data_IF_633510427691
#
_entry.id   IF_633510427691
#
_cell.length_a   1.000
_cell.length_b   1.000
_cell.length_c   1.000
_cell.angle_alpha   90.00
_cell.angle_beta   90.00
_cell.angle_gamma   90.00
#
_symmetry.space_group_name_H-M   'P 1'
#
loop_
_entity.id
_entity.type
_entity.pdbx_description
1 polymer ?
#
# COMPACT_ATOMS: atom_id res chain seq x y z
N UNK A 1 9.52 32.41 -14.71
CA UNK A 1 8.97 31.29 -14.43
C UNK A 1 7.37 31.29 -15.06
N UNK A 2 6.90 30.94 -15.92
CA UNK A 2 6.11 30.78 -16.41
C UNK A 2 4.81 29.85 -15.13
N UNK A 3 4.02 31.29 -14.87
CA UNK A 3 3.28 30.80 -13.76
C UNK A 3 1.88 29.56 -14.43
N UNK A 4 2.30 28.80 -13.45
CA UNK A 4 1.57 26.74 -13.91
C UNK A 4 -0.10 27.51 -13.29
N UNK A 5 -0.95 26.82 -14.26
CA UNK A 5 -2.65 27.06 -13.79
C UNK A 5 -2.74 25.74 -13.60
N UNK A 6 -3.84 25.46 -12.67
CA UNK A 6 -4.20 24.69 -12.08
C UNK A 6 -4.49 23.25 -12.91
N UNK A 7 -5.11 23.29 -14.05
CA UNK A 7 -5.13 22.32 -15.05
C UNK A 7 -3.78 21.37 -15.53
N UNK A 8 -2.73 22.44 -16.10
CA UNK A 8 -1.03 22.22 -15.76
C UNK A 8 -0.75 21.28 -14.89
N UNK A 9 -0.53 21.79 -13.12
CA UNK A 9 -0.65 21.28 -12.14
C UNK A 9 -1.34 20.23 -12.21
N UNK A 10 -2.19 19.94 -12.08
CA UNK A 10 -3.25 18.91 -12.51
C UNK A 10 -2.56 17.77 -13.51
N UNK A 11 -2.51 17.89 -14.03
CA UNK A 11 -1.47 17.22 -15.50
C UNK A 11 0.00 16.56 -14.99
N UNK A 12 0.30 17.28 -14.21
CA UNK A 12 1.54 16.87 -13.69
C UNK A 12 1.93 15.86 -12.68
N UNK A 13 0.45 16.16 -11.71
CA UNK A 13 0.29 15.40 -10.71
C UNK A 13 0.04 13.80 -11.13
N UNK A 14 -0.92 14.06 -12.05
CA UNK A 14 -1.28 12.77 -12.65
C UNK A 14 -0.32 11.63 -13.06
N UNK A 15 0.70 12.97 -14.03
CA UNK A 15 1.82 11.60 -14.50
C UNK A 15 2.65 11.40 -13.57
N UNK A 16 3.00 12.17 -12.36
CA UNK A 16 4.05 11.77 -11.71
C UNK A 16 3.03 10.58 -10.95
N UNK A 17 2.10 10.89 -10.42
CA UNK A 17 1.11 9.41 -9.71
C UNK A 17 1.50 8.26 -10.45
N UNK A 18 0.99 8.42 -11.72
CA UNK A 18 1.06 7.21 -12.49
C UNK A 18 2.99 6.90 -12.72
N UNK A 19 4.00 7.26 -12.99
CA UNK A 19 4.94 6.79 -12.78
C UNK A 19 6.04 6.70 -11.69
N UNK A 20 5.26 7.22 -10.23
CA UNK A 20 5.79 6.44 -9.26
C UNK A 20 4.93 5.13 -9.12
N UNK A 21 3.96 4.65 -9.63
CA UNK A 21 3.06 3.49 -9.01
C UNK A 21 4.14 2.51 -10.61
N UNK A 22 3.88 3.12 -11.66
CA UNK A 22 4.22 1.81 -12.39
C UNK A 22 5.11 0.83 -12.62
N UNK A 23 6.56 1.32 -11.80
CA UNK A 23 7.95 0.72 -11.23
C UNK A 23 7.25 -0.25 -10.30
N UNK A 24 6.56 -0.38 -9.33
CA UNK A 24 6.05 -1.08 -8.16
C UNK A 24 5.45 -2.27 -8.80
N UNK A 25 4.37 -2.04 -10.13
CA UNK A 25 3.43 -2.83 -10.74
C UNK A 25 4.42 -3.68 -11.73
N UNK A 26 5.21 -2.99 -12.11
CA UNK A 26 6.16 -3.95 -12.76
C UNK A 26 6.83 -5.15 -12.60
N UNK A 27 7.72 -5.07 -11.27
CA UNK A 27 8.04 -5.59 -10.66
C UNK A 27 7.64 -7.05 -9.54
N UNK A 28 6.25 -6.19 -8.98
CA UNK A 28 5.10 -6.96 -8.15
C UNK A 28 5.21 -8.28 -8.45
N UNK A 29 4.85 -8.25 -9.55
CA UNK A 29 3.91 -9.69 -10.28
C UNK A 29 5.40 -11.12 -10.43
N UNK A 30 6.87 -10.36 -10.61
CA UNK A 30 7.72 -11.57 -10.98
C UNK A 30 8.74 -11.47 -9.93
N UNK A 31 9.15 -10.42 -8.88
CA UNK A 31 9.84 -10.43 -7.58
C UNK A 31 9.88 -12.18 -7.08
N UNK A 32 9.14 -12.23 -6.60
CA UNK A 32 8.94 -13.87 -5.85
C UNK A 32 9.67 -14.74 -6.69
N UNK A 33 9.23 -14.59 -7.76
CA UNK A 33 9.33 -15.92 -9.13
C UNK A 33 11.02 -15.57 -9.77
N UNK A 34 11.05 -14.22 -9.73
CA UNK A 34 12.88 -14.36 -9.86
C UNK A 34 13.58 -14.88 -9.22
N UNK A 35 13.21 -14.17 -7.65
CA UNK A 35 14.15 -14.81 -6.45
C UNK A 35 13.97 -16.33 -6.34
N UNK A 36 12.61 -17.24 -6.43
CA UNK A 36 12.60 -18.63 -6.40
C UNK A 36 13.51 -19.17 -7.57
N UNK A 37 13.20 -18.62 -8.86
CA UNK A 37 13.96 -19.46 -10.48
C UNK A 37 15.63 -19.04 -9.54
N UNK A 38 15.89 -18.13 -9.10
CA UNK A 38 17.15 -17.93 -8.63
C UNK A 38 18.16 -19.04 -7.28
N UNK A 39 17.00 -19.84 -7.15
CA UNK A 39 17.28 -20.89 -6.01
C UNK A 39 17.17 -20.21 -4.39
N UNK A 40 16.92 -18.89 -4.42
CA UNK A 40 16.26 -18.12 -3.39
C UNK A 40 15.40 -18.96 -2.81
N UNK A 41 15.25 -19.32 -1.36
CA UNK A 41 13.73 -19.47 -0.35
C UNK A 41 12.87 -18.59 -0.21
N UNK A 42 11.87 -19.09 0.08
CA UNK A 42 10.90 -18.25 0.41
C UNK A 42 11.22 -17.32 2.17
N UNK A 43 12.04 -17.85 3.12
CA UNK A 43 12.21 -17.68 4.13
C UNK A 43 13.17 -16.61 3.97
N UNK A 44 13.92 -16.33 2.97
CA UNK A 44 14.78 -15.10 2.35
C UNK A 44 14.47 -14.21 1.82
N UNK A 45 13.24 -14.28 0.99
CA UNK A 45 12.50 -13.57 0.23
C UNK A 45 11.69 -12.82 1.47
N UNK A 46 11.68 -13.61 2.01
CA UNK A 46 9.88 -12.89 3.74
C UNK A 46 10.82 -12.25 4.21
N UNK A 47 12.12 -12.35 4.57
CA UNK A 47 13.50 -11.52 4.91
C UNK A 47 13.72 -10.15 4.56
N UNK A 48 13.89 -10.34 2.96
CA UNK A 48 13.75 -9.22 2.72
C UNK A 48 12.67 -8.11 2.39
N UNK A 49 11.68 -9.08 2.11
CA UNK A 49 10.33 -7.91 1.99
C UNK A 49 9.88 -7.54 3.26
N UNK A 50 10.51 -7.93 4.87
CA UNK A 50 10.21 -7.41 6.25
C UNK A 50 11.13 -6.37 6.35
N UNK A 51 12.54 -6.66 6.18
CA UNK A 51 13.57 -5.46 5.61
C UNK A 51 13.15 -4.31 4.84
N UNK A 52 12.74 -4.62 3.87
CA UNK A 52 11.60 -3.38 3.40
C UNK A 52 10.62 -2.76 3.92
N UNK A 53 10.12 -3.47 4.49
CA UNK A 53 8.63 -3.02 5.34
C UNK A 53 8.94 -1.80 6.46
N UNK A 54 10.64 -2.70 6.98
CA UNK A 54 10.83 -2.31 8.47
C UNK A 54 11.64 -0.79 7.91
N UNK A 55 12.20 -0.64 6.95
CA UNK A 55 12.66 0.77 6.30
C UNK A 55 11.94 1.52 5.90
N UNK A 56 10.75 1.05 5.07
CA UNK A 56 9.60 2.24 4.67
C UNK A 56 9.10 2.56 6.26
N UNK A 57 8.36 1.62 7.12
CA UNK A 57 7.84 2.05 8.69
C UNK A 57 8.46 2.97 9.51
N UNK A 58 10.56 2.86 9.44
CA UNK A 58 10.82 3.85 10.11
C UNK A 58 11.66 5.18 9.47
N UNK A 59 11.25 4.93 8.10
CA UNK A 59 11.82 6.15 7.23
C UNK A 59 10.33 7.34 6.78
N UNK A 60 9.03 6.48 6.78
CA UNK A 60 8.02 7.09 6.49
C UNK A 60 7.63 8.47 7.35
N UNK A 61 7.70 8.86 8.19
CA UNK A 61 7.14 9.82 9.43
C UNK A 61 8.81 11.03 9.01
N UNK A 62 10.31 10.57 9.20
CA UNK A 62 11.03 11.43 8.95
C UNK A 62 10.84 11.91 7.29
N UNK A 63 10.68 11.24 7.01
CA UNK A 63 10.87 11.85 5.15
C UNK A 63 9.68 12.69 4.84
N UNK A 64 8.30 12.31 5.27
CA UNK A 64 7.55 13.85 5.43
C UNK A 64 8.29 15.12 5.74
N UNK A 65 8.48 15.25 7.00
CA UNK A 65 9.23 16.39 7.25
C UNK A 65 10.48 16.63 6.52
N UNK A 66 11.33 15.78 6.06
CA UNK A 66 12.51 16.13 4.78
C UNK A 66 12.09 16.67 3.86
N UNK A 67 10.55 16.08 3.30
CA UNK A 67 10.40 16.64 2.16
C UNK A 67 10.35 18.32 1.92
N UNK A 68 9.93 18.62 3.09
CA UNK A 68 9.75 19.96 3.43
C UNK A 68 10.63 20.83 3.26
N UNK A 69 11.97 20.07 3.86
CA UNK A 69 13.26 21.01 3.98
C UNK A 69 14.20 21.11 2.79
N UNK A 70 14.39 19.95 2.43
CA UNK A 70 14.70 19.54 0.72
C UNK A 70 14.23 19.95 -0.28
N UNK A 71 12.47 20.56 -0.47
CA UNK A 71 12.10 20.31 -1.56
C UNK A 71 11.42 18.69 -2.18
N UNK A 72 10.22 18.99 -2.38
CA UNK A 72 9.54 17.87 -2.66
C UNK A 72 9.94 17.10 -4.20
N UNK A 73 10.93 17.74 -4.96
CA UNK A 73 10.71 17.78 -6.35
C UNK A 73 12.64 16.85 -6.32
N UNK A 74 13.31 17.10 -5.48
CA UNK A 74 14.51 16.30 -4.79
C UNK A 74 14.20 15.07 -4.12
N UNK A 75 13.53 15.21 -3.27
CA UNK A 75 12.78 13.78 -2.35
C UNK A 75 12.06 12.62 -3.49
N UNK A 76 11.52 13.23 -4.59
CA UNK A 76 10.98 12.69 -5.05
C UNK A 76 11.68 12.16 -6.10
N UNK A 77 13.03 13.03 -6.86
CA UNK A 77 13.74 12.47 -7.92
C UNK A 77 14.53 11.05 -6.91
N UNK A 78 14.99 11.71 -5.83
CA UNK A 78 15.78 10.98 -5.02
C UNK A 78 15.41 9.46 -4.47
N UNK A 79 13.74 9.20 -4.51
CA UNK A 79 12.77 8.33 -4.79
C UNK A 79 13.25 7.46 -5.79
N UNK A 80 12.99 8.15 -6.78
CA UNK A 80 13.50 7.69 -8.37
C UNK A 80 14.62 7.09 -8.56
N UNK A 81 15.43 7.50 -8.32
CA UNK A 81 17.16 7.25 -8.20
C UNK A 81 17.60 5.53 -7.37
N UNK A 82 16.72 5.91 -6.09
CA UNK A 82 16.77 4.98 -5.23
C UNK A 82 16.10 3.29 -5.93
N UNK A 83 14.95 3.63 -6.60
CA UNK A 83 14.22 2.78 -7.61
C UNK A 83 14.76 1.87 -8.52
N UNK A 84 15.62 3.23 -9.29
CA UNK A 84 16.29 2.65 -10.13
C UNK A 84 17.73 2.08 -10.20
N UNK A 85 17.97 2.29 -9.05
CA UNK A 85 19.44 1.66 -8.43
C UNK A 85 19.23 -0.22 -7.86
N UNK A 86 17.98 -0.25 -7.20
CA UNK A 86 17.69 -1.27 -6.70
C UNK A 86 16.85 -2.19 -7.26
N UNK A 87 16.26 -1.61 -8.86
CA UNK A 87 15.87 -2.54 -9.57
C UNK A 87 16.71 -3.24 -10.89
N UNK A 88 17.42 -2.32 -11.04
CA UNK A 88 18.66 -2.45 -12.12
C UNK A 88 19.90 -4.04 -11.31
N UNK A 89 19.77 -3.84 -9.85
CA UNK A 89 20.61 -4.60 -9.49
C UNK A 89 19.82 -5.57 -9.02
N UNK A 90 18.36 -5.26 -8.44
CA UNK A 90 17.28 -7.32 -8.71
C UNK A 90 17.66 -7.98 -9.75
N UNK A 91 17.84 -7.51 -11.08
CA UNK A 91 17.76 -7.67 -12.44
C UNK A 91 18.80 -8.84 -12.47
N UNK A 92 20.01 -8.57 -11.76
CA UNK A 92 21.45 -9.65 -11.92
C UNK A 92 21.57 -9.91 -10.83
N UNK A 93 20.88 -9.58 -9.39
CA UNK A 93 21.41 -9.94 -8.08
C UNK A 93 21.20 -11.80 -7.60
N UNK A 94 22.13 -12.51 -7.24
CA UNK A 94 22.27 -14.04 -7.48
C UNK A 94 22.14 -14.55 -5.69
N UNK A 95 22.57 -13.55 -4.93
CA UNK A 95 22.88 -14.40 -3.36
C UNK A 95 22.07 -13.70 -2.54
N UNK A 96 21.82 -14.20 -1.31
CA UNK A 96 21.01 -13.56 -0.33
C UNK A 96 21.04 -12.33 0.12
N UNK A 97 22.25 -12.36 0.44
CA UNK A 97 22.41 -10.79 0.84
C UNK A 97 22.07 -9.55 -0.15
N UNK A 98 21.93 -10.07 -0.97
CA UNK A 98 22.24 -8.74 -2.03
C UNK A 98 20.69 -8.31 -1.54
N UNK A 99 19.51 -9.34 -1.93
CA UNK A 99 18.25 -8.83 -1.67
C UNK A 99 17.90 -8.08 -0.70
N UNK A 100 18.03 -8.67 0.22
CA UNK A 100 18.28 -7.62 1.99
C UNK A 100 18.51 -6.20 1.97
N UNK A 101 19.92 -6.22 0.85
CA UNK A 101 20.16 -4.83 0.86
C UNK A 101 18.63 -3.55 -0.57
N UNK A 102 19.13 -4.69 -1.50
CA UNK A 102 18.17 -4.79 -2.56
C UNK A 102 16.31 -4.25 -1.55
N UNK A 103 15.80 -5.09 -0.74
CA UNK A 103 15.08 -4.67 0.01
C UNK A 103 14.95 -3.56 0.66
N UNK A 104 15.84 -2.88 1.30
CA UNK A 104 16.35 -1.81 2.13
C UNK A 104 16.23 -0.18 1.13
N UNK A 105 17.04 -0.85 -0.25
CA UNK A 105 16.79 0.43 -1.36
C UNK A 105 15.32 0.43 -1.18
N UNK A 106 14.80 -0.09 -1.91
CA UNK A 106 13.46 -0.03 -1.62
C UNK A 106 12.16 0.94 -0.56
N UNK A 107 12.69 0.09 -0.04
CA UNK A 107 12.21 0.96 1.57
C UNK A 107 12.65 2.22 2.03
N UNK A 108 13.63 2.44 1.61
CA UNK A 108 14.00 4.12 1.28
C UNK A 108 13.43 4.84 0.02
N UNK A 109 13.35 4.27 -1.18
CA UNK A 109 12.36 4.60 -2.28
C UNK A 109 11.17 4.95 -2.10
N UNK A 110 10.41 3.77 -1.53
CA UNK A 110 8.75 4.24 -0.95
C UNK A 110 8.79 5.15 0.75
N UNK A 111 9.76 5.31 0.78
CA UNK A 111 9.33 5.84 2.06
C UNK A 111 9.69 7.77 1.46
N UNK A 112 10.29 7.76 0.55
CA UNK A 112 10.82 9.27 0.03
C UNK A 112 9.32 9.50 -0.75
N UNK A 113 8.59 8.50 -1.47
CA UNK A 113 8.10 8.55 -2.64
C UNK A 113 6.61 8.69 -1.99
N UNK A 114 6.30 8.58 -0.70
CA UNK A 114 4.91 8.91 0.31
C UNK A 114 4.71 10.27 0.39
N UNK A 115 3.61 10.73 -0.02
CA UNK A 115 3.05 12.16 0.42
C UNK A 115 3.78 13.15 -0.62
N UNK A 116 4.95 13.31 -0.64
CA UNK A 116 5.96 14.96 -1.65
C UNK A 116 4.81 15.40 -3.01
N UNK A 117 4.28 13.95 -3.63
CA UNK A 117 3.77 14.56 -5.02
C UNK A 117 2.32 15.33 -5.23
N UNK A 118 1.81 14.04 -3.66
CA UNK A 118 0.62 15.38 -3.13
C UNK A 118 0.50 16.38 -2.51
N UNK A 119 1.58 16.67 -1.90
CA UNK A 119 1.55 17.91 -0.85
C UNK A 119 2.37 19.12 -2.22
N UNK A 120 3.02 18.65 -3.21
CA UNK A 120 3.35 19.59 -4.19
C UNK A 120 2.37 20.09 -5.45
N UNK A 121 1.45 19.43 -5.39
CA UNK A 121 -0.27 19.35 -6.19
C UNK A 121 -0.88 20.61 -5.41
N UNK A 122 -1.18 20.24 -4.17
CA UNK A 122 -1.83 21.16 -3.59
C UNK A 122 -1.16 22.68 -3.03
N UNK A 123 -0.21 22.65 -2.13
CA UNK A 123 0.53 23.45 -2.77
C UNK A 123 0.67 24.30 -3.67
N UNK A 124 0.66 23.99 -5.04
CA UNK A 124 0.88 24.29 -6.33
C UNK A 124 -0.22 25.30 -6.91
N UNK A 125 -1.28 24.44 -6.59
CA UNK A 125 -3.12 24.79 -6.82
C UNK A 125 -3.49 25.92 -5.74
N UNK A 126 -3.25 26.13 -4.73
CA UNK A 126 -3.39 26.85 -4.05
C UNK A 126 -2.66 27.88 -3.81
N UNK A 127 -1.82 28.09 -4.55
CA UNK A 127 -0.78 29.62 -4.72
C UNK A 127 -1.19 30.17 -5.75
N UNK A 128 -1.87 29.36 -6.97
CA UNK A 128 -2.45 29.70 -7.87
C UNK A 128 -4.47 30.53 -6.93
N UNK A 129 -4.99 29.63 -6.67
CA UNK A 129 -6.12 30.13 -6.26
C UNK A 129 -6.64 29.34 -4.76
N UNK A 130 -6.37 30.13 -3.64
CA UNK A 130 -6.56 29.36 -1.94
C UNK A 130 -7.75 28.69 -1.83
N UNK A 131 -8.75 28.81 -2.52
CA UNK A 131 -9.55 28.47 -2.10
C UNK A 131 -10.07 27.20 -3.30
N UNK A 132 -8.60 26.95 -4.00
CA UNK A 132 -9.47 25.75 -5.47
C UNK A 132 -10.21 24.48 -4.39
N UNK A 133 -10.70 23.93 -5.04
CA UNK A 133 -11.02 22.69 -4.81
C UNK A 133 -9.88 21.66 -5.78
N UNK A 134 -9.06 20.70 -4.67
CA UNK A 134 -8.02 19.61 -4.89
C UNK A 134 -8.73 18.36 -4.85
N UNK A 135 -9.81 18.31 -4.40
CA UNK A 135 -10.42 16.97 -4.61
C UNK A 135 -10.40 16.01 -5.74
N UNK A 136 -10.83 16.45 -6.66
CA UNK A 136 -10.65 16.10 -7.95
C UNK A 136 -9.58 15.76 -8.21
N UNK A 137 -8.30 17.03 -8.77
CA UNK A 137 -7.34 16.53 -8.68
C UNK A 137 -6.33 15.36 -8.49
N UNK A 138 -6.70 15.67 -7.11
CA UNK A 138 -6.40 14.40 -5.99
C UNK A 138 -6.70 12.96 -6.28
N UNK A 139 -8.17 12.65 -6.56
CA UNK A 139 -8.96 11.64 -6.89
C UNK A 139 -8.29 10.92 -8.61
N UNK A 140 -8.02 12.03 -9.54
CA UNK A 140 -7.41 11.79 -11.03
C UNK A 140 -5.72 11.11 -10.42
N UNK A 141 -4.83 11.62 -9.70
CA UNK A 141 -4.03 11.42 -9.29
C UNK A 141 -3.74 9.65 -8.98
N UNK A 142 -4.61 9.79 -7.97
CA UNK A 142 -4.91 7.98 -7.33
C UNK A 142 -4.89 7.39 -8.03
N UNK A 143 -6.51 7.64 -9.21
CA UNK A 143 -6.84 6.55 -10.08
C UNK A 143 -5.91 6.66 -11.23
N UNK A 144 -5.20 7.96 -11.57
CA UNK A 144 -4.01 7.47 -12.35
C UNK A 144 -2.53 6.27 -12.03
N UNK A 145 -2.45 6.61 -10.68
CA UNK A 145 -1.66 5.49 -9.71
C UNK A 145 -1.93 4.39 -9.79
N UNK A 146 -3.11 4.01 -9.63
CA UNK A 146 -3.74 2.63 -9.69
C UNK A 146 -4.19 1.83 -11.15
N UNK A 147 -4.18 2.56 -11.83
CA UNK A 147 -4.06 2.08 -13.00
C UNK A 147 -2.81 2.51 -13.20
N UNK A 148 -1.67 2.89 -13.07
CA UNK A 148 -0.42 2.70 -14.10
C UNK A 148 -0.05 1.10 -13.16
N UNK A 149 -0.22 0.95 -11.93
CA UNK A 149 0.13 -0.13 -10.85
C UNK A 149 -0.25 -1.48 -11.76
N UNK A 150 -1.65 -1.59 -11.95
CA UNK A 150 -1.90 -3.08 -12.82
C UNK A 150 -1.59 -3.00 -14.08
N UNK A 151 -1.32 -1.87 -14.52
CA UNK A 151 -1.01 -1.66 -16.28
C UNK A 151 0.57 -2.54 -16.12
N UNK A 152 1.30 -2.40 -14.93
CA UNK A 152 2.55 -2.46 -14.80
C UNK A 152 2.56 -3.92 -14.25
N UNK A 153 1.49 -4.18 -13.30
CA UNK A 153 1.52 -5.87 -13.15
C UNK A 153 1.50 -6.76 -14.02
N UNK A 154 0.59 -6.26 -14.98
CA UNK A 154 -0.22 -6.98 -16.25
C UNK A 154 1.34 -7.37 -17.50
N UNK A 155 1.65 -5.68 -17.56
CA UNK A 155 3.25 -5.56 -18.61
C UNK A 155 4.44 -6.17 -17.48
N UNK A 156 4.98 -6.06 -16.17
CA UNK A 156 5.85 -7.20 -15.55
C UNK A 156 5.54 -8.27 -15.35
N UNK A 157 4.64 -8.80 -15.62
CA UNK A 157 4.09 -10.30 -15.88
C UNK A 157 3.93 -11.21 -17.18
N UNK A 158 3.93 -10.16 -18.29
CA UNK A 158 3.59 -10.76 -19.19
C UNK A 158 5.15 -10.31 -20.42
N UNK A 159 5.78 -9.56 -19.57
CA UNK A 159 7.57 -9.99 -19.94
C UNK A 159 8.03 -10.44 -20.21
N UNK A 160 7.92 -11.44 -19.42
CA UNK A 160 9.00 -12.69 -19.25
C UNK A 160 8.78 -13.79 -20.52
N UNK A 161 7.33 -13.79 -20.79
CA UNK A 161 7.05 -14.29 -22.16
C UNK A 161 6.95 -14.25 -23.71
N UNK A 162 7.25 -12.86 -23.77
CA UNK A 162 7.26 -12.09 -24.61
C UNK A 162 9.09 -11.89 -25.16
N UNK A 163 9.53 -12.03 -24.21
CA UNK A 163 11.19 -11.59 -24.44
C UNK A 163 12.18 -12.72 -24.15
N UNK A 164 12.54 -13.40 -25.34
CA UNK A 164 13.42 -14.63 -25.55
C UNK A 164 14.77 -14.54 -24.76
N UNK A 165 14.95 -14.56 -23.44
CA UNK A 165 16.19 -14.82 -22.73
C UNK A 165 16.68 -16.20 -22.66
N UNK A 166 18.03 -16.01 -22.19
CA UNK A 166 18.64 -17.96 -21.99
C UNK A 166 17.56 -18.01 -20.62
N UNK A 167 17.25 -19.66 -19.98
CA UNK A 167 16.90 -19.75 -18.68
C UNK A 167 18.28 -19.66 -17.75
N UNK A 168 19.37 -19.68 -18.11
CA UNK A 168 20.52 -19.67 -17.63
C UNK A 168 21.62 -19.18 -17.68
N UNK A 169 21.27 -17.77 -17.52
CA UNK A 169 22.10 -16.41 -17.61
C UNK A 169 21.92 -15.41 -16.33
N UNK A 170 23.10 -14.60 -16.39
CA UNK A 170 22.57 -13.39 -15.63
C UNK A 170 21.56 -12.97 -15.71
N UNK A 171 21.04 -12.81 -16.77
CA UNK A 171 19.73 -11.97 -17.16
C UNK A 171 19.13 -13.17 -17.72
N UNK A 172 17.76 -13.48 -17.00
CA UNK A 172 16.65 -14.60 -17.54
C UNK A 172 15.24 -14.11 -17.65
N UNK A 173 14.64 -14.20 -18.32
CA UNK A 173 13.29 -13.81 -18.85
C UNK A 173 12.98 -12.84 -17.50
N UNK A 174 12.37 -13.80 -16.34
CA UNK A 174 11.78 -12.52 -15.45
C UNK A 174 12.82 -11.55 -14.96
N UNK A 175 13.76 -10.89 -15.40
CA UNK A 175 14.85 -9.81 -14.98
C UNK A 175 14.35 -8.75 -16.05
N UNK A 176 12.93 -9.10 -16.59
CA UNK A 176 13.04 -7.78 -17.99
C UNK A 176 11.86 -7.05 -16.94
N UNK A 177 11.07 -7.17 -16.39
CA UNK A 177 10.53 -6.86 -15.23
C UNK A 177 10.77 -5.74 -14.57
N UNK A 178 12.28 -6.33 -13.80
CA UNK A 178 12.67 -5.13 -12.83
C UNK A 178 13.46 -3.98 -13.99
N UNK A 179 14.37 -4.34 -14.84
CA UNK A 179 14.93 -3.43 -15.62
C UNK A 179 13.78 -2.56 -16.58
N UNK A 180 12.61 -3.09 -16.70
CA UNK A 180 11.19 -2.34 -17.46
C UNK A 180 11.26 -1.16 -16.05
N UNK A 181 10.88 -1.46 -14.82
CA UNK A 181 10.98 -1.03 -13.46
C UNK A 181 12.02 0.28 -13.76
N UNK A 182 13.23 -0.14 -13.51
CA UNK A 182 14.17 0.84 -13.53
C UNK A 182 14.13 1.64 -14.70
N UNK A 183 13.93 1.48 -15.85
CA UNK A 183 13.25 2.50 -17.25
C UNK A 183 12.34 3.29 -16.72
N UNK A 184 11.27 3.02 -16.49
CA UNK A 184 9.94 4.19 -15.90
C UNK A 184 10.43 4.65 -15.13
N UNK A 185 10.98 4.74 -13.38
CA UNK A 185 11.92 4.86 -12.51
C UNK A 185 13.07 6.07 -13.58
N UNK A 186 13.57 5.73 -14.66
CA UNK A 186 14.56 7.19 -14.94
C UNK A 186 13.52 7.69 -15.30
N UNK A 187 12.27 7.98 -16.23
CA UNK A 187 11.58 8.64 -16.57
C UNK A 187 10.69 9.17 -15.41
N UNK A 188 10.29 8.81 -14.41
CA UNK A 188 10.36 9.62 -13.22
C UNK A 188 11.07 10.76 -13.22
N UNK A 189 12.52 10.12 -13.06
CA UNK A 189 13.46 11.18 -12.43
C UNK A 189 13.37 12.15 -13.21
N UNK A 190 13.46 12.15 -14.96
CA UNK A 190 13.53 12.82 -15.79
C UNK A 190 12.09 14.19 -15.50
N UNK A 191 10.75 13.20 -15.26
CA UNK A 191 9.84 14.25 -15.27
C UNK A 191 9.88 14.85 -14.00
N UNK A 192 10.14 14.59 -13.01
CA UNK A 192 10.44 15.50 -11.69
C UNK A 192 11.24 16.68 -11.65
N UNK A 193 12.60 16.10 -12.56
CA UNK A 193 13.54 17.10 -12.35
C UNK A 193 13.40 18.20 -13.83
N UNK A 194 13.09 17.76 -14.61
CA UNK A 194 12.83 18.61 -15.74
C UNK A 194 10.89 19.43 -15.66
N UNK A 195 10.27 19.05 -14.85
CA UNK A 195 8.91 19.21 -15.47
C UNK A 195 8.23 19.78 -14.29
N UNK A 196 8.98 19.08 -13.31
CA UNK A 196 8.38 19.90 -11.72
C UNK A 196 8.66 20.92 -10.86
N UNK A 197 8.04 22.46 -11.26
CA UNK A 197 8.74 23.63 -10.85
C UNK A 197 9.18 23.53 -9.18
N UNK A 198 9.80 23.74 -8.47
CA UNK A 198 9.91 23.91 -6.76
C UNK A 198 9.67 25.02 -6.32
N UNK A 199 8.54 25.26 -5.89
CA UNK A 199 8.46 27.30 -4.99
C UNK A 199 9.14 27.34 -4.00
N UNK A 200 9.58 28.25 -3.95
CA UNK A 200 11.03 28.38 -3.08
C UNK A 200 10.29 28.84 -1.71
N UNK A 201 10.78 27.91 -0.80
CA UNK A 201 10.54 28.08 0.50
C UNK A 201 11.23 28.46 1.56
N UNK A 202 10.78 28.69 2.74
CA UNK A 202 11.57 28.93 4.40
C UNK A 202 12.06 27.77 4.17
N UNK A 203 13.47 27.96 4.78
CA UNK A 203 14.27 26.54 5.47
C UNK A 203 13.95 26.54 6.83
N UNK A 204 13.43 25.74 7.28
CA UNK A 204 12.95 25.14 8.65
C UNK A 204 14.06 24.50 9.00
N UNK A 205 14.85 24.49 10.22
CA UNK A 205 15.10 23.78 10.54
C UNK A 205 15.03 21.66 10.63
N UNK A 206 16.14 21.00 10.05
CA UNK A 206 16.41 19.42 10.21
C UNK A 206 16.34 18.96 11.43
N UNK A 207 16.68 19.57 12.19
CA UNK A 207 16.55 18.93 13.48
C UNK A 207 15.43 19.02 13.94
N UNK A 208 14.33 20.49 13.86
CA UNK A 208 13.26 20.44 14.78
C UNK A 208 12.11 19.38 14.13
N UNK A 209 12.09 19.07 12.88
CA UNK A 209 11.61 18.06 12.44
C UNK A 209 11.69 16.99 12.74
N UNK A 210 13.25 16.12 12.76
CA UNK A 210 13.38 15.23 13.66
C UNK A 210 12.97 14.84 14.95
N UNK A 211 12.97 15.96 15.79
CA UNK A 211 12.77 16.04 17.04
C UNK A 211 11.21 15.72 17.57
N UNK A 212 10.52 15.70 16.30
CA UNK A 212 8.96 15.97 16.28
C UNK A 212 8.68 14.61 16.31
N UNK A 213 9.35 13.57 15.37
CA UNK A 213 8.67 12.46 15.00
C UNK A 213 8.36 11.48 16.41
N UNK A 214 9.63 11.76 17.30
CA UNK A 214 8.83 10.83 18.85
C UNK A 214 7.41 11.47 19.41
N UNK A 215 7.10 12.72 19.68
CA UNK A 215 5.93 12.92 19.90
C UNK A 215 5.07 12.42 19.08
N UNK A 216 5.35 12.39 17.55
CA UNK A 216 4.11 12.53 17.02
C UNK A 216 3.43 10.91 16.80
N UNK A 217 4.78 9.59 17.03
CA UNK A 217 4.41 8.29 16.96
C UNK A 217 3.91 8.42 18.70
N UNK A 218 4.11 8.83 19.63
CA UNK A 218 3.73 8.53 21.15
C UNK A 218 2.06 9.38 20.77
N UNK A 219 1.65 10.35 20.15
CA UNK A 219 0.98 10.81 20.38
C UNK A 219 -0.45 9.76 19.79
N UNK A 220 0.34 9.45 17.92
CA UNK A 220 -0.49 8.25 17.39
C UNK A 220 -0.82 6.94 18.34
N UNK A 221 0.05 6.08 18.96
CA UNK A 221 -0.08 5.13 20.06
C UNK A 221 -1.01 5.73 20.88
N UNK A 222 -0.94 7.01 21.55
CA UNK A 222 -1.94 6.99 22.70
C UNK A 222 -3.33 6.90 22.03
N UNK A 223 -3.43 7.53 20.92
CA UNK A 223 -4.49 7.90 20.20
C UNK A 223 -5.17 6.36 19.95
N UNK A 224 -4.29 5.73 19.72
CA UNK A 224 -4.96 4.21 19.41
C UNK A 224 -5.28 3.09 20.28
N UNK A 225 -4.34 3.21 21.80
CA UNK A 225 -4.67 2.60 22.76
C UNK A 225 -5.50 3.69 24.35
N UNK A 226 -6.04 4.72 23.79
CA UNK A 226 -7.09 5.40 24.61
C UNK A 226 -8.53 4.93 24.59
N UNK A 227 -8.56 4.86 22.92
CA UNK A 227 -10.12 4.56 22.52
C UNK A 227 -10.03 3.07 22.65
N UNK A 228 -10.92 2.11 23.36
CA UNK A 228 -11.31 0.78 22.85
C UNK A 228 -11.75 0.68 21.67
N UNK A 229 -12.77 1.10 21.16
CA UNK A 229 -12.85 0.90 19.41
C UNK A 229 -11.79 1.01 18.71
N UNK A 230 -11.17 2.18 18.73
CA UNK A 230 -9.99 2.24 17.72
C UNK A 230 -8.82 1.08 17.73
N UNK A 231 -8.62 0.95 19.16
CA UNK A 231 -7.53 -0.57 19.53
C UNK A 231 -8.18 -1.35 18.64
N UNK A 232 -9.36 -2.03 18.62
CA UNK A 232 -9.73 -2.96 17.87
C UNK A 232 -9.65 -2.67 17.02
N UNK A 233 -9.85 -1.75 16.04
CA UNK A 233 -9.72 -1.46 14.14
C UNK A 233 -7.70 -1.75 14.39
N UNK A 234 -7.33 -0.93 15.47
CA UNK A 234 -5.81 -1.53 15.01
C UNK A 234 -5.67 -2.91 15.04
N UNK A 235 -6.00 -3.00 15.92
CA UNK A 235 -5.76 -5.20 15.55
C UNK A 235 -6.35 -5.87 14.80
N UNK A 236 -7.52 -5.72 14.26
CA UNK A 236 -8.08 -5.66 12.94
C UNK A 236 -7.20 -5.56 11.44
N UNK A 237 -6.79 -4.36 11.97
CA UNK A 237 -5.94 -3.74 10.82
C UNK A 237 -4.35 -4.51 10.48
N UNK A 238 -3.69 -4.71 11.86
CA UNK A 238 -2.69 -5.66 12.15
C UNK A 238 -3.26 -7.13 11.10
N UNK A 239 -4.27 -7.62 11.33
CA UNK A 239 -4.53 -9.33 10.58
C UNK A 239 -4.89 -9.08 9.02
N UNK A 240 -5.12 -8.16 9.06
CA UNK A 240 -5.36 -7.30 7.66
C UNK A 240 -4.00 -7.22 6.69
N UNK A 241 -2.81 -6.75 7.49
CA UNK A 241 -1.59 -6.87 7.32
C UNK A 241 -0.92 -8.19 7.22
N UNK A 242 -1.23 -9.02 7.83
CA UNK A 242 -0.63 -10.35 8.10
C UNK A 242 -1.06 -11.33 6.70
N UNK A 243 -2.57 -11.18 6.78
CA UNK A 243 -2.93 -11.81 5.37
C UNK A 243 -2.45 -11.39 3.80
N UNK A 244 -2.49 -10.10 3.93
CA UNK A 244 -1.79 -9.23 2.39
C UNK A 244 -0.51 -9.68 2.58
N UNK A 245 0.45 -9.82 3.74
CA UNK A 245 2.00 -10.22 3.45
C UNK A 245 2.30 -11.50 3.24
N UNK A 246 1.11 -12.32 3.82
CA UNK A 246 0.94 -13.85 3.35
C UNK A 246 0.84 -13.90 2.05
N UNK A 247 -0.30 -12.83 1.65
CA UNK A 247 -1.14 -13.27 0.02
C UNK A 247 -0.06 -12.54 -1.29
N UNK A 248 0.84 -11.82 -0.92
CA UNK A 248 1.98 -10.79 -1.36
C UNK A 248 3.41 -12.24 -1.60
N UNK A 249 3.63 -12.75 -0.94
CA UNK A 249 4.73 -13.48 -0.87
C UNK A 249 4.72 -14.94 -1.05
N UNK A 250 3.34 -15.41 -0.89
CA UNK A 250 3.20 -16.94 -1.20
C UNK A 250 2.38 -17.29 -2.54
N UNK A 251 1.05 -16.04 -2.94
CA UNK A 251 0.62 -16.18 -4.28
C UNK A 251 1.09 -16.49 -5.64
N UNK A 252 2.39 -15.71 -5.74
CA UNK A 252 3.22 -15.39 -6.71
C UNK A 252 3.89 -17.27 -6.91
N UNK A 253 4.17 -17.90 -5.98
CA UNK A 253 4.98 -19.54 -5.92
C UNK A 253 3.91 -20.33 -6.10
N UNK A 254 2.45 -20.27 -5.26
CA UNK A 254 1.52 -21.38 -6.02
C UNK A 254 0.31 -20.81 -7.03
N UNK A 255 0.54 -19.81 -7.89
CA UNK A 255 0.57 -19.48 -9.51
C UNK A 255 1.42 -20.24 -9.94
N UNK A 256 2.78 -19.78 -9.92
CA UNK A 256 3.38 -20.49 -10.54
C UNK A 256 3.56 -22.24 -10.97
N UNK A 257 3.09 -22.75 -9.72
CA UNK A 257 2.78 -24.09 -9.30
C UNK A 257 1.41 -24.71 -9.98
N UNK A 258 0.40 -23.81 -9.91
CA UNK A 258 -0.89 -24.09 -10.67
C UNK A 258 -0.52 -24.28 -12.71
N UNK A 259 0.54 -23.37 -12.97
CA UNK A 259 0.69 -22.88 -14.27
C UNK A 259 1.62 -23.52 -15.07
N UNK A 260 2.27 -24.49 -14.32
CA UNK A 260 3.09 -25.18 -14.75
C UNK A 260 4.30 -24.61 -15.17
N UNK A 261 5.10 -22.76 -14.55
CA UNK A 261 5.57 -22.71 -14.49
C UNK A 261 6.22 -21.54 -14.18
N UNK A 262 7.22 -20.34 -13.56
CA UNK A 262 7.80 -19.71 -13.18
C UNK A 262 6.98 -18.31 -14.36
N UNK A 263 7.37 -18.31 -15.68
CA UNK A 263 7.11 -16.95 -17.03
C UNK A 263 5.10 -17.58 -16.73
N UNK A 264 4.72 -18.32 -16.77
CA UNK A 264 3.29 -18.98 -16.70
C UNK A 264 2.12 -18.04 -15.37
N UNK A 265 3.13 -18.61 -14.43
CA UNK A 265 2.84 -18.10 -12.85
C UNK A 265 2.85 -16.56 -13.16
N UNK A 266 4.00 -15.99 -13.30
CA UNK A 266 3.79 -14.61 -13.24
C UNK A 266 2.70 -13.83 -13.89
N UNK A 267 2.27 -14.19 -15.48
CA UNK A 267 1.08 -13.71 -15.79
C UNK A 267 0.03 -14.16 -15.37
N UNK A 268 -0.27 -15.53 -15.08
CA UNK A 268 -1.51 -15.56 -13.89
C UNK A 268 -1.78 -15.11 -12.82
N UNK A 269 -0.60 -14.48 -12.01
CA UNK A 269 -0.42 -13.72 -10.88
C UNK A 269 -1.03 -12.39 -11.29
N UNK A 270 -0.29 -11.92 -11.92
CA UNK A 270 -0.61 -10.46 -12.58
C UNK A 270 -2.01 -10.01 -13.34
N UNK A 271 -2.68 -11.24 -13.90
CA UNK A 271 -3.68 -11.21 -14.15
C UNK A 271 -4.92 -11.26 -12.56
N UNK A 272 -4.69 -11.99 -12.41
CA UNK A 272 -5.47 -12.53 -10.68
C UNK A 272 -5.41 -11.27 -10.06
N UNK A 273 -4.43 -10.52 -9.67
CA UNK A 273 -4.15 -9.88 -9.05
C UNK A 273 -4.69 -8.20 -9.58
N UNK A 274 -4.53 -8.07 -10.79
CA UNK A 274 -5.46 -6.82 -11.79
C UNK A 274 -6.58 -6.99 -11.83
N UNK A 275 -7.34 -8.56 -11.82
CA UNK A 275 -9.19 -8.56 -11.42
C UNK A 275 -9.19 -8.55 -10.02
N UNK A 276 -8.51 -8.62 -9.22
CA UNK A 276 -8.56 -8.61 -7.54
C UNK A 276 -8.16 -7.10 -7.40
N UNK A 277 -7.94 -6.22 -7.73
CA UNK A 277 -8.42 -4.90 -7.53
C UNK A 277 -9.51 -4.34 -8.13
N UNK A 278 -9.86 -4.80 -9.22
CA UNK A 278 -11.15 -4.23 -9.62
C UNK A 278 -12.33 -5.11 -8.94
N UNK A 279 -12.43 -6.33 -8.18
CA UNK A 279 -13.05 -6.60 -7.66
C UNK A 279 -13.32 -5.85 -6.08
N UNK A 280 -12.23 -5.54 -5.44
CA UNK A 280 -11.96 -4.39 -4.47
C UNK A 280 -13.19 -3.58 -4.26
N UNK A 281 -13.42 -3.05 -5.52
CA UNK A 281 -13.79 -1.67 -6.19
C UNK A 281 -15.52 -2.23 -6.30
N UNK A 282 -15.78 -3.39 -6.32
CA UNK A 282 -17.28 -3.80 -6.21
C UNK A 282 -17.48 -4.46 -4.74
N UNK A 283 -16.85 -4.81 -3.94
CA UNK A 283 -16.96 -4.43 -2.20
C UNK A 283 -17.32 -3.38 -2.05
N UNK A 284 -16.42 -2.22 -2.46
CA UNK A 284 -16.38 -0.80 -1.81
C UNK A 284 -18.05 -0.59 -2.07
N UNK A 285 -18.78 -0.94 -2.96
CA UNK A 285 -19.97 -0.59 -3.51
C UNK A 285 -20.68 -1.74 -2.80
N UNK A 286 -20.72 -2.25 -2.37
CA UNK A 286 -21.96 -3.24 -1.48
C UNK A 286 -21.67 -2.60 0.02
N UNK A 287 -20.82 -1.77 0.16
CA UNK A 287 -20.86 -0.83 1.88
C UNK A 287 -22.22 -0.76 1.99
N UNK A 288 -22.34 0.73 1.05
CA UNK A 288 -23.95 1.01 1.41
C UNK A 288 -25.06 0.11 1.53
N UNK A 289 -25.67 -0.87 0.62
CA UNK A 289 -26.82 -1.79 1.32
C UNK A 289 -26.72 -2.65 2.21
N UNK A 290 -25.29 -3.36 3.20
CA UNK A 290 -25.08 -4.28 3.83
C UNK A 290 -24.70 -2.84 5.11
N UNK A 291 -24.96 -1.58 4.90
CA UNK A 291 -24.52 -0.86 6.14
C UNK A 291 -26.37 -0.69 6.19
N UNK A 292 -27.06 -0.30 4.90
CA UNK A 292 -29.04 -0.93 5.49
C UNK A 292 -29.73 -1.52 5.80
N UNK A 293 -28.65 -3.27 5.46
CA UNK A 293 -29.50 -4.00 6.25
C UNK A 293 -28.28 -4.56 7.54
N UNK A 294 -27.35 -4.16 8.26
CA UNK A 294 -26.91 -5.03 9.00
C UNK A 294 -26.57 -3.56 10.31
N UNK A 295 -27.32 -2.27 9.95
CA UNK A 295 -27.40 -1.07 10.80
C UNK A 295 -26.10 -0.56 11.57
N UNK A 296 -24.74 -1.43 11.35
CA UNK A 296 -24.00 -0.63 12.15
C UNK A 296 -22.56 -0.85 11.23
N UNK A 297 -21.51 0.25 10.50
CA UNK A 297 -20.12 -0.41 10.31
C UNK A 297 -19.40 -0.85 10.53
N UNK A 298 -19.76 -1.43 12.04
CA UNK A 298 -19.20 -2.63 13.01
C UNK A 298 -19.19 -3.94 12.22
N UNK A 299 -20.87 -4.34 12.15
CA UNK A 299 -21.03 -5.81 11.40
C UNK A 299 -20.58 -5.55 9.86
N UNK A 300 -21.23 -4.11 9.34
CA UNK A 300 -20.45 -4.29 8.01
C UNK A 300 -19.02 -4.77 7.42
N UNK A 301 -17.90 -3.95 8.64
CA UNK A 301 -16.55 -4.86 8.62
C UNK A 301 -16.43 -5.71 8.96
N UNK A 302 -17.28 -6.30 10.21
CA UNK A 302 -17.21 -7.98 10.41
C UNK A 302 -17.30 -8.69 8.95
N UNK A 303 -18.45 -8.67 8.58
CA UNK A 303 -18.95 -9.86 7.52
C UNK A 303 -17.37 -9.16 5.96
N UNK A 304 -17.21 -8.13 5.88
CA UNK A 304 -16.27 -8.36 5.00
C UNK A 304 -15.06 -8.84 5.32
N UNK A 305 -14.64 -9.04 6.68
CA UNK A 305 -13.17 -9.19 7.10
C UNK A 305 -13.71 -10.80 7.11
N UNK A 306 -14.67 -11.45 7.15
CA UNK A 306 -14.89 -12.63 7.24
C UNK A 306 -15.41 -13.29 5.96
N UNK A 307 -15.60 -12.46 5.21
CA UNK A 307 -15.30 -12.87 3.95
C UNK A 307 -13.87 -13.21 3.08
N UNK A 308 -13.50 -11.88 3.57
CA UNK A 308 -12.07 -11.94 2.91
C UNK A 308 -10.91 -13.67 3.86
N UNK A 309 -11.06 -13.68 5.20
CA UNK A 309 -10.61 -14.40 5.67
C UNK A 309 -11.23 -16.09 5.39
N UNK A 310 -12.02 -16.16 5.23
CA UNK A 310 -13.22 -17.37 4.49
C UNK A 310 -12.80 -17.85 2.83
N UNK A 311 -12.01 -16.86 2.28
CA UNK A 311 -11.61 -16.78 0.94
C UNK A 311 -9.67 -17.51 1.11
N UNK A 312 -9.10 -16.80 2.25
CA UNK A 312 -7.89 -17.55 2.48
C UNK A 312 -7.77 -18.99 2.42
N UNK A 313 -8.50 -18.66 4.04
CA UNK A 313 -8.76 -20.52 4.10
C UNK A 313 -9.36 -21.07 2.68
N UNK A 314 -9.79 -20.50 1.83
CA UNK A 314 -10.57 -21.44 0.82
C UNK A 314 -9.64 -22.18 -0.28
N UNK A 315 -8.34 -20.61 -0.08
CA UNK A 315 -7.04 -20.93 -0.74
C UNK A 315 -6.34 -21.89 -0.32
N UNK A 316 -6.01 -22.08 1.14
CA UNK A 316 -5.63 -22.67 1.68
C UNK A 316 -6.22 -24.32 1.67
N UNK A 317 -7.81 -25.03 1.70
CA UNK A 317 -8.12 -26.02 1.68
C UNK A 317 -8.15 -26.44 0.27
N UNK A 318 -7.91 -25.87 -0.59
CA UNK A 318 -7.35 -26.02 -2.17
C UNK A 318 -6.14 -26.26 -2.59
N UNK A 319 -5.33 -26.20 -1.59
CA UNK A 319 -3.76 -26.69 -1.89
C UNK A 319 -3.19 -28.16 -2.26
N UNK A 320 -4.25 -28.63 -2.47
CA UNK A 320 -3.71 -30.06 -3.42
C UNK A 320 -3.90 -30.19 -4.97
N UNK A 321 -4.87 -28.98 -5.03
CA UNK A 321 -5.66 -28.81 -6.14
C UNK A 321 -4.08 -28.79 -7.45
N UNK A 322 -4.25 -29.01 -8.54
CA UNK A 322 -3.08 -28.65 -9.25
C UNK A 322 -3.94 -28.11 -10.53
N UNK A 323 -3.17 -27.97 -11.62
CA UNK A 323 -3.27 -27.71 -13.11
C UNK A 323 -4.43 -26.36 -13.19
N UNK A 324 -5.19 -26.48 -14.26
CA UNK A 324 -5.79 -24.76 -14.31
C UNK A 324 -7.58 -25.06 -13.68
N UNK A 325 -7.79 -25.81 -13.24
CA UNK A 325 -8.95 -26.27 -12.37
C UNK A 325 -8.06 -25.34 -11.05
N UNK A 326 -6.60 -25.76 -9.95
CA UNK A 326 -6.82 -25.17 -8.91
C UNK A 326 -6.58 -23.95 -9.53
N UNK A 327 -5.16 -23.52 -10.45
CA UNK A 327 -5.41 -21.99 -11.23
C UNK A 327 -6.80 -21.41 -11.16
N UNK A 328 -8.26 -21.51 -11.24
CA UNK A 328 -9.30 -20.84 -11.37
C UNK A 328 -9.89 -20.94 -10.41
N UNK A 329 -10.33 -21.59 -9.59
CA UNK A 329 -10.68 -22.27 -8.27
C UNK A 329 -9.29 -21.20 -7.10
N UNK A 330 -7.98 -20.99 -7.36
CA UNK A 330 -7.47 -20.30 -6.43
C UNK A 330 -7.65 -18.87 -6.53
N UNK A 331 -7.63 -18.23 -7.69
CA UNK A 331 -7.97 -17.21 -8.51
C UNK A 331 -9.85 -16.74 -8.17
N UNK A 332 -10.50 -17.33 -7.78
CA UNK A 332 -11.67 -17.01 -7.19
C UNK A 332 -11.61 -17.25 -5.99
N UNK A 333 -11.36 -17.00 -5.34
CA UNK A 333 -10.77 -17.50 -3.61
C UNK A 333 -9.94 -15.64 -3.77
N UNK A 334 -9.04 -15.65 -4.69
CA UNK A 334 -8.36 -14.49 -4.37
C UNK A 334 -8.69 -12.89 -4.61
N UNK A 335 -10.11 -13.17 -5.76
CA UNK A 335 -10.43 -12.33 -5.98
C UNK A 335 -11.55 -12.49 -4.63
N UNK A 336 -12.49 -13.02 -4.30
CA UNK A 336 -13.38 -12.98 -3.35
C UNK A 336 -12.59 -12.50 -2.26
N UNK A 337 -11.21 -12.49 -2.00
CA UNK A 337 -10.54 -11.94 -0.98
C UNK A 337 -11.02 -10.24 -0.95
N UNK A 338 -10.32 -9.90 -2.26
CA UNK A 338 -10.60 -8.23 -2.35
C UNK A 338 -11.75 -7.93 -2.53
N UNK A 339 -12.85 -8.58 -2.74
CA UNK A 339 -14.22 -8.26 -2.63
C UNK A 339 -14.72 -8.45 -0.90
N UNK A 340 -13.65 -8.87 -0.01
CA UNK A 340 -14.21 -8.98 1.37
C UNK A 340 -13.26 -7.33 2.15
N UNK A 341 -11.80 -6.86 1.64
CA UNK A 341 -11.56 -6.14 1.63
C UNK A 341 -11.90 -4.68 1.49
N UNK A 342 -12.07 -4.93 0.00
CA UNK A 342 -13.17 -3.69 -0.30
C UNK A 342 -14.59 -3.33 0.28
N UNK A 343 -14.81 -4.15 1.34
CA UNK A 343 -16.36 -3.95 2.00
C UNK A 343 -15.87 -3.22 3.40
N UNK A 344 -14.53 -3.61 3.72
CA UNK A 344 -14.02 -3.67 5.30
C UNK A 344 -13.33 -1.95 4.92
N UNK A 345 -12.71 -1.32 3.87
CA UNK A 345 -12.17 -0.27 3.66
C UNK A 345 -12.83 0.84 3.95
N UNK A 346 -14.53 1.18 3.65
CA UNK A 346 -14.97 2.37 3.79
C UNK A 346 -15.89 2.12 4.97
N UNK A 347 -15.84 0.95 6.08
CA UNK A 347 -16.33 0.92 7.14
C UNK A 347 -15.68 0.91 8.40
N UNK A 348 -14.46 0.54 8.14
CA UNK A 348 -13.40 1.07 8.68
C UNK A 348 -12.93 2.13 8.93
N UNK A 349 -13.10 2.89 7.91
CA UNK A 349 -13.32 4.95 7.71
C UNK A 349 -14.01 5.12 8.78
N UNK A 350 -15.13 4.88 8.27
CA UNK A 350 -16.39 5.28 9.27
C UNK A 350 -16.06 5.48 10.38
N UNK A 351 -16.04 4.28 10.91
CA UNK A 351 -15.39 4.10 12.08
C UNK A 351 -14.43 5.21 13.06
N UNK A 352 -13.49 5.16 12.23
CA UNK A 352 -12.54 5.87 12.52
C UNK A 352 -12.86 7.10 12.70
N UNK A 353 -13.40 7.95 11.97
CA UNK A 353 -13.76 9.48 11.64
C UNK A 353 -15.02 9.34 12.91
N UNK A 354 -15.73 8.46 13.57
CA UNK A 354 -16.79 8.51 14.20
C UNK A 354 -16.50 9.16 15.48
N UNK A 355 -15.07 8.83 15.49
CA UNK A 355 -14.29 8.56 17.00
C UNK A 355 -13.11 9.01 17.47
N UNK A 356 -12.52 10.06 16.15
CA UNK A 356 -11.81 11.05 16.70
C UNK A 356 -12.24 11.97 15.66
N UNK A 357 -11.66 13.54 16.70
CA UNK A 357 -12.19 14.92 16.19
C UNK A 357 -11.14 15.08 15.13
N UNK A 358 -11.59 16.26 14.64
CA UNK A 358 -11.23 16.84 12.69
C UNK A 358 -10.25 16.73 13.09
N UNK A 359 -8.88 17.31 14.05
CA UNK A 359 -7.70 17.56 14.26
C UNK A 359 -6.44 16.36 14.08
N UNK A 360 -7.26 14.88 14.53
CA UNK A 360 -6.87 13.80 14.77
C UNK A 360 -6.79 12.63 14.28
N UNK A 361 -7.96 13.10 12.92
CA UNK A 361 -8.12 12.54 11.82
C UNK A 361 -6.59 11.81 10.90
N UNK A 362 -6.26 12.43 10.56
CA UNK A 362 -4.60 12.45 9.91
C UNK A 362 -4.00 11.53 10.74
N UNK A 363 -3.91 11.52 11.62
CA UNK A 363 -2.85 10.75 12.51
C UNK A 363 -3.41 9.83 12.71
N UNK A 364 -4.96 9.15 13.25
CA UNK A 364 -5.30 7.84 13.22
C UNK A 364 -5.40 6.82 11.98
N UNK A 365 -5.85 8.01 10.98
CA UNK A 365 -5.08 7.23 9.19
C UNK A 365 -4.20 6.95 9.06
N UNK A 366 -2.86 7.53 9.45
CA UNK A 366 -1.85 7.23 9.49
C UNK A 366 -1.61 6.23 10.84
N UNK A 367 -1.50 5.94 11.79
CA UNK A 367 -1.48 4.93 12.65
C UNK A 367 -2.28 3.52 12.43
N UNK A 368 -3.07 3.73 11.35
CA UNK A 368 -3.89 2.50 10.96
C UNK A 368 -3.00 1.95 9.40
N UNK A 369 -2.38 2.60 8.85
CA UNK A 369 -1.30 2.37 7.95
C UNK A 369 -0.22 1.83 8.09
N UNK A 370 0.37 2.02 9.38
CA UNK A 370 1.23 1.96 10.12
C UNK A 370 1.49 0.26 10.67
N UNK A 371 0.02 0.21 10.55
CA UNK A 371 -0.28 -1.00 11.91
C UNK A 371 -0.58 -2.38 10.58
N UNK A 372 -1.05 -1.27 10.01
CA UNK A 372 -0.84 -2.70 8.71
C UNK A 372 -0.03 -3.27 7.41
N UNK A 373 0.70 -2.30 7.42
CA UNK A 373 2.42 -2.62 7.14
C UNK A 373 3.23 -3.05 7.82
N UNK A 374 3.08 -2.84 9.41
CA UNK A 374 3.69 -3.58 10.75
C UNK A 374 3.05 -4.92 11.05
N UNK A 375 1.75 -5.42 10.79
CA UNK A 375 1.28 -6.49 10.04
C UNK A 375 1.95 -7.78 8.70
N UNK A 376 2.08 -6.74 7.93
CA UNK A 376 2.68 -7.08 6.52
C UNK A 376 4.10 -7.32 6.96
N UNK A 377 4.92 -7.11 7.75
CA UNK A 377 6.34 -7.39 8.09
C UNK A 377 6.33 -8.34 8.98
N UNK A 378 5.26 -8.01 10.25
CA UNK A 378 5.61 -9.56 10.73
C UNK A 378 5.48 -10.75 10.07
N UNK A 379 4.28 -10.27 9.29
CA UNK A 379 3.93 -12.03 8.32
C UNK A 379 5.26 -12.50 7.56
N UNK A 380 5.56 -11.46 6.33
CA UNK A 380 7.02 -11.55 5.27
C UNK A 380 8.09 -12.55 6.42
N UNK A 381 8.61 -11.72 7.11
CA UNK A 381 9.16 -12.27 7.93
C UNK A 381 9.26 -13.86 8.56
N UNK A 382 7.84 -14.23 9.30
CA UNK A 382 7.31 -15.33 9.90
C UNK A 382 6.67 -16.59 8.89
N UNK A 383 5.84 -16.04 8.24
CA UNK A 383 5.58 -17.07 7.01
C UNK A 383 5.86 -17.37 5.91
N UNK A 384 7.21 -16.98 6.21
CA UNK A 384 8.52 -17.29 5.04
C UNK A 384 9.14 -18.65 4.98
N UNK A 385 9.76 -18.89 6.25
CA UNK A 385 9.92 -19.99 7.39
C UNK A 385 8.93 -20.80 6.91
N UNK A 386 7.77 -20.84 7.92
CA UNK A 386 6.72 -21.33 7.83
C UNK A 386 6.10 -22.29 6.78
N UNK A 387 6.12 -21.61 5.52
CA UNK A 387 5.67 -21.62 4.08
C UNK A 387 6.92 -23.24 3.64
N UNK A 388 7.98 -22.76 4.30
CA UNK A 388 9.31 -23.84 3.70
C UNK A 388 9.19 -25.17 4.55
N UNK A 389 9.39 -24.41 5.97
CA UNK A 389 9.20 -25.85 6.77
C UNK A 389 7.71 -26.39 6.94
N UNK A 390 6.95 -26.18 6.58
CA UNK A 390 5.46 -26.76 5.96
C UNK A 390 4.85 -26.95 4.98
N UNK A 391 4.03 -25.93 4.77
CA UNK A 391 3.53 -25.74 3.00
C UNK A 391 2.91 -24.54 3.14
N UNK A 392 2.55 -23.98 2.42
CA UNK A 392 1.88 -22.86 1.94
C UNK A 392 0.79 -22.78 1.94
N UNK A 393 -0.41 -24.02 2.28
CA UNK A 393 -1.17 -24.43 2.69
C UNK A 393 -1.41 -23.75 3.97
N UNK A 394 -0.74 -24.69 4.87
CA UNK A 394 -0.74 -24.64 6.38
C UNK A 394 -0.39 -22.67 6.58
N UNK A 395 0.42 -22.12 6.44
CA UNK A 395 0.83 -20.70 6.10
C UNK A 395 -0.52 -19.84 5.87
N UNK A 396 -1.36 -20.02 4.83
CA UNK A 396 -2.78 -19.31 4.80
C UNK A 396 -3.88 -19.92 5.66
N UNK A 397 -3.92 -21.06 5.98
CA UNK A 397 -4.68 -21.24 7.48
C UNK A 397 -4.13 -20.47 8.92
N UNK A 398 -3.17 -20.29 8.77
CA UNK A 398 -2.85 -19.67 9.70
C UNK A 398 -3.25 -18.04 10.02
N UNK A 399 -2.90 -17.62 8.95
CA UNK A 399 -3.02 -16.03 8.53
C UNK A 399 -4.86 -15.75 8.34
N UNK A 400 -5.78 -16.92 7.71
CA UNK A 400 -7.04 -16.87 7.70
C UNK A 400 -7.45 -17.00 8.91
N UNK A 401 -7.23 -18.02 9.74
CA UNK A 401 -7.68 -18.27 11.36
C UNK A 401 -7.61 -16.69 11.78
N UNK A 402 -6.57 -16.48 11.64
CA UNK A 402 -5.84 -14.91 12.88
C UNK A 402 -6.96 -13.48 11.91
N UNK A 403 -6.90 -13.88 10.72
CA UNK A 403 -7.79 -12.54 10.20
C UNK A 403 -9.52 -12.77 10.42
N UNK A 404 -9.97 -14.51 10.79
CA UNK A 404 -11.18 -14.55 11.07
C UNK A 404 -11.99 -14.23 12.06
N UNK A 405 -10.49 -14.95 13.03
CA UNK A 405 -10.54 -14.16 14.50
C UNK A 405 -10.93 -12.85 14.55
N UNK A 406 -10.00 -12.05 14.11
CA UNK A 406 -10.07 -10.78 13.87
C UNK A 406 -12.09 -9.87 13.61
N UNK A 407 -12.17 -10.71 13.15
CA UNK A 407 -13.86 -10.44 12.45
C UNK A 407 -14.70 -10.38 13.49
N UNK A 408 -14.75 -10.70 14.56
CA UNK A 408 -15.45 -11.39 16.06
C UNK A 408 -15.22 -9.94 16.73
N UNK A 409 -14.01 -9.36 16.26
CA UNK A 409 -13.46 -7.45 17.32
C UNK A 409 -14.47 -7.26 16.81
N UNK A 410 -14.96 -7.05 15.54
CA UNK A 410 -15.75 -5.69 14.87
C UNK A 410 -16.98 -5.52 15.52
N UNK A 411 -18.05 -6.37 15.85
CA UNK A 411 -19.45 -6.47 16.01
C UNK A 411 -19.84 -5.64 17.16
N UNK A 412 -18.72 -5.58 18.47
CA UNK A 412 -18.58 -5.00 19.75
C UNK A 412 -18.50 -3.26 19.70
N UNK A 413 -17.67 -2.70 18.45
CA UNK A 413 -17.58 -1.39 17.99
C UNK A 413 -18.63 -1.14 18.32
N UNK A 414 -19.45 -0.41 19.19
CA UNK A 414 -20.71 0.58 19.12
C UNK A 414 -20.34 2.00 18.28
N UNK A 415 -21.06 2.75 17.76
CA UNK A 415 -21.11 3.78 17.41
C UNK A 415 -20.84 4.69 18.31
N UNK A 416 -19.60 5.60 18.39
CA UNK A 416 -19.76 6.29 20.02
C UNK A 416 -20.83 7.29 20.02
N UNK A 417 -21.59 7.39 20.89
CA UNK A 417 -22.55 8.54 20.85
C UNK A 417 -22.32 9.42 20.61
N UNK A 418 -22.38 10.15 20.18
CA UNK A 418 -22.41 11.46 19.15
C UNK A 418 -22.46 12.66 20.39
N UNK A 419 -21.22 12.91 20.47
CA UNK A 419 -20.87 14.18 21.79
C UNK A 419 -21.57 14.89 21.15
N UNK A 420 -22.33 15.51 22.41
CA UNK A 420 -23.19 16.55 22.56
C UNK A 420 -22.31 17.93 21.62
N UNK A 421 -22.41 18.18 20.25
CA UNK A 421 -21.91 19.65 19.90
C UNK A 421 -22.30 20.57 20.78
N UNK A 422 -20.45 20.56 21.55
CA UNK A 422 -20.17 21.66 22.38
C UNK A 422 -20.56 23.23 22.19
N UNK A 423 -21.87 23.60 22.61
CA UNK A 423 -22.55 24.73 22.68
C UNK A 423 -21.58 25.57 23.11
N UNK A 424 -20.89 26.20 22.62
CA UNK A 424 -20.14 27.56 23.11
C UNK A 424 -21.33 28.24 22.98
N UNK A 425 -21.89 28.83 24.07
CA UNK A 425 -22.37 30.35 24.13
C UNK A 425 -21.97 31.29 23.16
N UNK A 426 -22.17 31.64 22.20
CA UNK A 426 -22.12 32.85 22.06
C UNK A 426 -22.81 34.13 22.29
N UNK A 427 -23.43 33.88 23.30
CA UNK A 427 -23.98 35.33 24.18
C UNK A 427 -23.06 36.09 24.97
N UNK A 428 -22.48 36.87 24.61
CA UNK A 428 -21.68 37.90 25.53
C UNK A 428 -20.93 38.57 24.90
N UNK A 429 -20.88 39.19 23.87
CA UNK A 429 -19.93 40.16 23.20
C UNK A 429 -20.78 40.92 22.34
N UNK A 430 -21.80 41.46 22.54
CA UNK A 430 -22.64 42.34 21.62
C UNK A 430 -23.17 43.40 22.56
N UNK A 431 -22.40 44.43 23.73
CA UNK A 431 -22.85 45.06 24.67
C UNK A 431 -22.01 46.03 25.20
N UNK A 432 -21.29 46.77 24.71
CA UNK A 432 -20.24 47.77 24.51
C UNK A 432 -19.37 48.34 23.48
N UNK A 433 -20.41 48.95 22.25
CA UNK A 433 -20.04 49.99 21.90
C UNK A 433 -21.22 51.18 21.12
N UNK A 434 -21.53 51.60 22.60
CA UNK A 434 -22.49 52.86 22.39
C UNK A 434 -22.77 53.81 23.88
N UNK A 435 -21.90 54.29 24.09
CA UNK A 435 -22.19 55.32 24.64
C UNK A 435 -20.48 56.22 24.53
#
# INVERSE_FOLDING_TARGET
MTSIDAAGATRRFVWVSALTSLPAGLHAATMVLLLTSRGIGLSTIGVAMAVQGVVTLTLELPTGGLSDLAGRRQILAAAGVFTTVAMIWLAVADVAWQFLVIGALIGVARALSSGPAEAWYVDTVRAVDPRADVKKGLARGHTAGFVALALGMVGGGAAALVVPLPSDGVLVPLSISPLAAAAASIALVFVVVFWLPEPVRPRTGALAILRDVPHQLRTGIRLGVSDPGLSRVLVTTIAVGVALGALELLAPARMATLAGGTAAGSIAYAAVSAVGFGTSAIGASLNPPLHSWLGTAGRVAAVGTAVAATSLLGMAAVGQMSGTAGLLVTAGFFCAMFVGLGIVSPARSVIIHDRVGAGERATALSVTSLTTQGGGVVATFGLGYLAESSSIAVTWWIAGVLMLVSAAVFPEIRSAARMPAATTPVSGLLGEWNR
#
